data_IF_144293612141
#
_entry.id   IF_144293612141
#
_cell.length_a   1.000
_cell.length_b   1.000
_cell.length_c   1.000
_cell.angle_alpha   90.00
_cell.angle_beta   90.00
_cell.angle_gamma   90.00
#
_symmetry.space_group_name_H-M   'P 1'
#
loop_
_entity.id
_entity.type
_entity.pdbx_description
1 polymer ?
#
# COMPACT_ATOMS: atom_id res chain seq x y z
N UNK A 1 -10.15 -9.31 -47.73
CA UNK A 1 -10.91 -8.03 -47.61
C UNK A 1 -11.86 -8.46 -46.35
N UNK A 2 -11.86 -7.52 -45.54
CA UNK A 2 -13.45 -7.06 -44.94
C UNK A 2 -14.55 -8.34 -44.27
N UNK A 3 -14.67 -8.11 -42.79
CA UNK A 3 -15.88 -8.31 -41.97
C UNK A 3 -15.44 -8.99 -40.87
N UNK A 4 -15.01 -7.82 -39.78
CA UNK A 4 -15.53 -7.41 -39.18
C UNK A 4 -17.49 -7.65 -38.85
N UNK A 5 -17.69 -7.52 -37.73
CA UNK A 5 -19.05 -7.71 -36.91
C UNK A 5 -19.77 -9.19 -36.92
N UNK A 6 -19.69 -9.62 -35.23
CA UNK A 6 -20.97 -10.38 -35.09
C UNK A 6 -20.73 -10.30 -33.46
N UNK A 7 -21.21 -9.55 -32.27
CA UNK A 7 -21.24 -9.24 -31.22
C UNK A 7 -22.52 -10.98 -31.28
N UNK A 8 -22.38 -11.54 -30.05
CA UNK A 8 -23.35 -12.26 -29.45
C UNK A 8 -22.21 -12.66 -28.67
N UNK A 9 -22.40 -12.58 -27.40
CA UNK A 9 -23.43 -12.34 -25.83
C UNK A 9 -24.21 -14.00 -25.52
N UNK A 10 -22.94 -14.74 -25.02
CA UNK A 10 -23.19 -15.83 -24.40
C UNK A 10 -23.22 -15.85 -23.01
N UNK A 11 -25.15 -15.28 -22.25
CA UNK A 11 -25.08 -15.44 -21.14
C UNK A 11 -25.15 -17.00 -20.76
N UNK A 12 -24.10 -17.73 -19.85
CA UNK A 12 -24.06 -18.98 -19.46
C UNK A 12 -24.77 -19.46 -17.96
N UNK A 13 -26.41 -18.98 -18.16
CA UNK A 13 -27.17 -19.53 -17.28
C UNK A 13 -27.33 -21.48 -17.11
N UNK A 14 -27.00 -22.14 -15.38
CA UNK A 14 -27.40 -22.78 -15.13
C UNK A 14 -27.28 -24.38 -15.67
N UNK A 15 -26.67 -25.31 -14.95
CA UNK A 15 -27.38 -26.50 -14.23
C UNK A 15 -26.49 -26.94 -13.16
N UNK A 16 -26.25 -26.73 -12.29
CA UNK A 16 -25.43 -28.38 -11.23
C UNK A 16 -26.62 -27.86 -9.94
N UNK A 17 -27.94 -29.06 -9.83
CA UNK A 17 -28.98 -29.59 -9.26
C UNK A 17 -28.40 -29.91 -8.41
N UNK A 18 -28.17 -30.30 -6.98
CA UNK A 18 -27.95 -31.04 -6.00
C UNK A 18 -28.34 -30.91 -4.03
N UNK A 19 -29.40 -30.79 -4.36
CA UNK A 19 -29.85 -31.34 -2.48
C UNK A 19 -28.86 -30.72 -1.18
N UNK A 20 -30.03 -29.78 0.06
CA UNK A 20 -29.08 -29.72 1.12
C UNK A 20 -29.68 -28.56 1.87
N UNK A 21 -30.50 -28.93 2.48
CA UNK A 21 -31.70 -27.94 3.22
C UNK A 21 -30.86 -26.87 4.44
N UNK A 22 -31.67 -25.64 5.14
CA UNK A 22 -31.57 -24.47 4.72
C UNK A 22 -30.98 -23.50 5.78
N UNK A 23 -31.27 -22.30 5.42
CA UNK A 23 -30.42 -21.07 6.28
C UNK A 23 -29.68 -21.26 7.79
N UNK A 24 -28.82 -20.85 7.48
CA UNK A 24 -27.69 -20.05 8.74
C UNK A 24 -26.86 -18.96 8.02
N UNK A 25 -28.00 -17.55 8.00
CA UNK A 25 -26.93 -16.26 7.69
C UNK A 25 -25.79 -16.34 8.40
N UNK A 26 -24.52 -16.90 8.34
CA UNK A 26 -23.77 -16.56 8.50
C UNK A 26 -22.93 -15.74 7.61
N UNK A 27 -22.79 -14.61 7.31
CA UNK A 27 -21.61 -14.08 5.91
C UNK A 27 -20.44 -14.85 5.43
N UNK A 28 -20.11 -15.23 4.78
CA UNK A 28 -18.95 -15.12 4.20
C UNK A 28 -18.23 -13.74 4.44
N UNK A 29 -17.82 -13.92 5.53
CA UNK A 29 -16.55 -12.82 5.79
C UNK A 29 -15.32 -13.41 4.65
N UNK A 30 -15.11 -13.47 3.56
CA UNK A 30 -13.89 -13.05 2.66
C UNK A 30 -13.06 -12.07 3.26
N UNK A 31 -12.43 -13.19 4.76
CA UNK A 31 -10.99 -12.41 5.07
C UNK A 31 -10.34 -12.85 3.51
N UNK A 32 -10.14 -11.65 2.74
CA UNK A 32 -8.99 -11.22 2.31
C UNK A 32 -8.10 -11.72 3.03
N UNK A 33 -6.98 -12.17 2.34
CA UNK A 33 -5.46 -12.85 2.94
C UNK A 33 -5.12 -10.99 3.80
N UNK A 34 -5.13 -10.66 4.54
CA UNK A 34 -4.55 -9.31 4.79
C UNK A 34 -3.42 -9.67 4.81
N UNK A 35 -3.24 -8.31 4.05
CA UNK A 35 -1.76 -8.36 3.10
C UNK A 35 -0.73 -7.86 4.21
N UNK A 36 -1.27 -7.74 5.72
CA UNK A 36 -0.08 -7.49 6.76
C UNK A 36 1.14 -8.80 7.40
N UNK A 37 0.44 -10.05 6.71
CA UNK A 37 1.47 -11.39 7.51
C UNK A 37 1.90 -12.00 6.48
N UNK A 38 2.35 -11.67 5.83
CA UNK A 38 3.19 -12.52 4.53
C UNK A 38 4.51 -12.63 5.00
N UNK A 39 5.08 -12.86 6.19
CA UNK A 39 6.65 -13.31 6.42
C UNK A 39 7.25 -12.17 6.12
N UNK A 40 6.92 -10.52 7.14
CA UNK A 40 7.23 -9.17 6.60
C UNK A 40 8.83 -9.24 7.11
N UNK A 41 9.40 -9.16 6.50
CA UNK A 41 10.84 -8.81 7.19
C UNK A 41 11.42 -7.86 7.83
N UNK A 42 11.75 -8.40 8.98
CA UNK A 42 11.39 -7.64 10.55
C UNK A 42 12.19 -5.92 10.24
N UNK A 43 13.26 -6.30 8.85
CA UNK A 43 13.89 -5.03 8.05
C UNK A 43 12.28 -3.88 7.71
N UNK A 44 11.92 -4.37 6.83
CA UNK A 44 11.02 -3.85 6.52
C UNK A 44 10.09 -2.88 7.46
N UNK A 45 10.03 -3.66 8.54
CA UNK A 45 8.73 -3.24 9.55
C UNK A 45 9.25 -2.09 10.57
N UNK A 46 10.60 -2.15 10.62
CA UNK A 46 11.08 -1.10 11.09
C UNK A 46 11.49 0.14 10.51
N UNK A 47 11.79 0.14 9.07
CA UNK A 47 11.69 1.08 8.22
C UNK A 47 10.90 1.42 7.69
N UNK A 48 9.49 1.05 7.57
CA UNK A 48 8.46 1.62 7.48
C UNK A 48 8.05 2.37 8.84
N UNK A 49 8.16 1.84 10.30
CA UNK A 49 8.03 2.53 11.41
C UNK A 49 8.68 3.85 11.30
N UNK A 50 9.85 3.52 10.98
CA UNK A 50 10.84 4.42 11.17
C UNK A 50 10.68 6.00 10.58
N UNK A 51 10.18 5.46 9.37
CA UNK A 51 9.72 6.52 8.18
C UNK A 51 8.26 7.11 8.49
N UNK A 52 7.34 6.41 8.99
CA UNK A 52 5.77 7.18 9.53
C UNK A 52 6.48 7.91 10.47
N UNK A 53 7.27 7.53 11.73
CA UNK A 53 7.12 8.60 12.92
C UNK A 53 8.02 9.53 12.55
N UNK A 54 8.96 9.29 11.18
CA UNK A 54 10.19 10.71 10.22
C UNK A 54 8.55 11.73 10.16
N UNK A 55 7.70 10.99 9.65
CA UNK A 55 7.33 12.19 8.92
C UNK A 55 5.83 12.58 9.46
N UNK A 56 5.57 11.99 10.59
CA UNK A 56 4.73 12.32 11.62
C UNK A 56 5.19 13.12 12.28
N UNK A 57 6.17 13.38 13.57
CA UNK A 57 6.99 13.82 14.04
C UNK A 57 7.12 15.69 14.06
N UNK A 58 7.03 15.77 12.62
CA UNK A 58 6.98 16.92 12.00
C UNK A 58 6.09 17.83 12.61
N UNK A 59 5.09 17.15 13.13
CA UNK A 59 3.62 17.85 13.84
C UNK A 59 2.84 16.87 14.67
N UNK A 60 2.49 17.15 15.65
CA UNK A 60 1.96 16.41 16.76
C UNK A 60 0.36 15.82 16.32
N UNK A 61 -0.17 17.21 15.63
CA UNK A 61 -1.35 17.26 14.82
C UNK A 61 -1.54 16.16 14.01
N UNK A 62 -0.40 15.82 13.10
CA UNK A 62 -0.30 14.66 12.47
C UNK A 62 -0.67 13.12 12.84
N UNK A 63 0.26 13.44 14.25
CA UNK A 63 -0.02 11.80 14.89
C UNK A 63 -1.27 11.66 15.36
N UNK A 64 -2.45 12.72 15.52
CA UNK A 64 -3.78 12.06 16.10
C UNK A 64 -4.24 12.37 14.95
N UNK A 65 -3.92 11.79 13.83
CA UNK A 65 -4.71 12.40 12.37
C UNK A 65 -4.90 10.52 11.38
N UNK A 66 -6.32 10.32 11.89
CA UNK A 66 -5.79 8.72 10.76
C UNK A 66 -5.57 9.02 9.59
N UNK A 67 -6.25 9.77 8.86
CA UNK A 67 -5.92 10.32 7.52
C UNK A 67 -4.34 10.48 7.43
N UNK A 68 -3.79 11.00 8.16
CA UNK A 68 -2.22 11.56 7.61
C UNK A 68 -1.23 10.21 8.35
N UNK A 69 -1.94 8.89 9.27
CA UNK A 69 -0.89 8.15 9.56
C UNK A 69 -1.26 7.09 8.56
N UNK A 70 -2.22 6.70 7.90
CA UNK A 70 -2.47 6.23 6.81
C UNK A 70 -2.20 6.63 5.38
N UNK A 71 -1.98 7.54 5.60
CA UNK A 71 -1.05 7.98 3.96
C UNK A 71 0.32 7.73 4.45
N UNK A 72 0.93 8.56 5.46
CA UNK A 72 2.04 8.29 5.88
C UNK A 72 2.42 6.87 5.82
N UNK A 73 2.11 5.92 6.18
CA UNK A 73 1.97 4.50 6.10
C UNK A 73 2.43 4.21 4.71
N UNK A 74 1.42 4.32 3.89
CA UNK A 74 0.95 4.11 2.88
C UNK A 74 2.28 4.33 1.83
N UNK A 75 2.68 5.75 1.90
CA UNK A 75 3.97 6.53 1.28
C UNK A 75 4.94 5.52 1.60
N UNK A 76 5.40 4.98 2.87
CA UNK A 76 6.98 4.46 3.37
C UNK A 76 6.50 2.93 3.35
N UNK A 77 5.39 2.28 2.88
CA UNK A 77 5.66 0.83 1.89
C UNK A 77 5.85 1.02 0.51
N UNK A 78 5.70 1.78 -0.04
CA UNK A 78 5.49 2.40 -1.62
C UNK A 78 7.19 2.74 -1.95
N UNK A 79 7.83 3.72 -0.42
CA UNK A 79 8.97 3.48 -0.74
C UNK A 79 10.19 2.72 -0.02
N UNK A 80 9.80 1.55 0.62
CA UNK A 80 10.08 0.56 0.50
C UNK A 80 10.31 -0.61 -0.37
N UNK A 81 9.16 -0.32 -0.71
CA UNK A 81 9.18 -1.76 -2.12
C UNK A 81 9.73 -1.18 -3.27
N UNK A 82 9.94 0.17 -3.86
CA UNK A 82 10.47 1.55 -4.97
C UNK A 82 12.25 0.63 -4.27
N UNK A 83 12.65 0.95 -2.82
CA UNK A 83 13.83 0.83 -2.84
C UNK A 83 14.28 -0.75 -3.26
N UNK A 84 13.52 -1.65 -3.14
CA UNK A 84 13.87 -2.99 -3.40
C UNK A 84 14.02 -3.38 -4.90
N UNK A 85 13.36 -2.76 -5.62
CA UNK A 85 13.28 -2.90 -7.03
C UNK A 85 14.39 -1.64 -7.64
N UNK A 86 14.92 -0.77 -6.98
CA UNK A 86 15.85 -0.08 -8.00
C UNK A 86 17.12 -0.11 -7.40
N UNK A 87 17.16 -0.59 -5.69
CA UNK A 87 18.49 -0.72 -4.96
C UNK A 87 19.85 -2.13 -5.55
N UNK A 88 19.05 -3.13 -6.42
CA UNK A 88 19.66 -4.50 -6.54
C UNK A 88 18.67 -5.60 -6.20
N UNK A 89 17.72 -5.35 -5.63
CA UNK A 89 16.58 -6.54 -4.84
C UNK A 89 16.49 -6.54 -3.53
N UNK A 90 15.90 -7.11 -2.59
CA UNK A 90 15.35 -7.74 -1.34
C UNK A 90 16.76 -6.98 -0.75
N UNK A 91 17.62 -8.54 -1.10
CA UNK A 91 18.36 -9.00 0.22
C UNK A 91 19.85 -7.65 0.19
N UNK A 92 19.82 -6.81 -1.06
CA UNK A 92 20.92 -5.51 -1.21
C UNK A 92 20.00 -4.41 -0.60
N UNK A 93 18.97 -4.46 -0.75
CA UNK A 93 18.17 -3.47 -0.32
C UNK A 93 18.33 -3.59 1.53
N UNK A 94 17.46 -4.67 1.81
CA UNK A 94 18.00 -4.62 3.43
C UNK A 94 19.01 -5.05 4.32
N UNK A 95 20.01 -5.23 3.36
CA UNK A 95 21.48 -5.26 3.80
C UNK A 95 22.13 -3.49 3.86
N UNK A 96 21.96 -2.95 2.99
CA UNK A 96 22.38 -1.60 3.10
C UNK A 96 21.51 -0.58 4.38
N UNK A 97 20.11 -1.21 4.64
CA UNK A 97 19.33 -0.59 5.44
C UNK A 97 19.94 -0.78 6.71
N UNK A 98 19.95 -2.39 7.29
CA UNK A 98 20.77 -2.59 8.37
C UNK A 98 22.13 -2.06 8.35
N UNK A 99 22.70 -2.24 7.13
CA UNK A 99 23.96 -1.65 7.58
C UNK A 99 23.94 0.01 8.12
N UNK A 100 23.01 0.75 7.18
CA UNK A 100 23.52 2.58 7.42
C UNK A 100 22.23 2.77 9.41
N UNK A 101 21.91 1.81 9.91
CA UNK A 101 21.05 1.59 11.38
C UNK A 101 22.76 1.65 12.11
N UNK A 102 23.70 0.72 11.43
CA UNK A 102 24.75 0.47 12.80
C UNK A 102 25.83 1.60 11.68
N UNK A 103 26.31 2.05 10.89
CA UNK A 103 27.30 2.78 10.62
C UNK A 103 26.91 4.57 10.65
N UNK A 104 25.92 5.19 10.95
CA UNK A 104 25.24 6.21 10.59
C UNK A 104 25.47 7.23 9.85
N UNK A 105 26.24 6.58 8.61
CA UNK A 105 26.46 7.08 7.47
C UNK A 105 26.02 6.89 6.63
N UNK A 106 24.84 7.05 5.93
CA UNK A 106 24.07 7.02 4.59
C UNK A 106 24.75 6.79 3.18
N UNK A 107 25.28 5.64 2.82
CA UNK A 107 25.43 5.49 1.70
C UNK A 107 24.75 6.34 0.58
N UNK A 108 25.74 7.28 -0.22
CA UNK A 108 25.21 8.13 -1.18
C UNK A 108 24.16 7.37 -1.90
N UNK A 109 24.03 6.53 -2.50
CA UNK A 109 23.26 5.85 -3.01
C UNK A 109 22.33 5.11 -2.35
N UNK A 110 22.12 4.76 -1.21
CA UNK A 110 20.80 4.61 -0.44
C UNK A 110 19.99 5.99 -0.23
N UNK A 111 20.90 6.58 0.19
CA UNK A 111 19.97 8.05 0.27
C UNK A 111 19.50 8.73 -1.10
N UNK A 112 20.12 8.58 -2.08
CA UNK A 112 19.50 9.26 -3.51
C UNK A 112 18.36 8.02 -3.55
N UNK A 113 18.24 6.74 -3.57
CA UNK A 113 17.07 5.99 -3.64
C UNK A 113 16.57 5.78 -2.70
N UNK A 114 16.55 6.55 -1.64
CA UNK A 114 15.51 6.67 -0.74
C UNK A 114 14.53 8.21 -1.04
N UNK A 115 15.52 9.23 -1.42
CA UNK A 115 14.74 10.62 -1.55
C UNK A 115 14.36 10.49 -2.92
N UNK A 116 14.43 9.52 -4.42
CA UNK A 116 13.90 9.52 -5.21
C UNK A 116 12.43 8.50 -5.25
N UNK A 117 12.83 7.31 -4.49
CA UNK A 117 11.38 6.75 -4.22
C UNK A 117 10.29 7.67 -3.52
N UNK A 118 10.84 7.82 -2.31
CA UNK A 118 10.08 9.46 -1.22
C UNK A 118 9.11 10.24 -2.61
N UNK A 119 9.57 10.80 -3.38
CA UNK A 119 9.29 11.94 -4.22
C UNK A 119 8.01 11.08 -5.38
N UNK A 120 8.32 10.18 -5.62
CA UNK A 120 7.37 9.19 -7.02
C UNK A 120 6.63 8.42 -5.93
N UNK A 121 6.54 8.28 -4.60
CA UNK A 121 5.44 8.01 -3.47
C UNK A 121 4.75 8.89 -2.91
N UNK A 122 5.13 9.87 -2.71
CA UNK A 122 4.16 11.21 -2.88
C UNK A 122 3.70 11.82 -3.87
N UNK A 123 3.99 11.63 -4.85
CA UNK A 123 3.15 11.87 -5.91
C UNK A 123 2.21 10.89 -6.22
N UNK A 124 2.06 9.94 -6.31
CA UNK A 124 1.50 8.87 -6.72
C UNK A 124 0.08 8.76 -5.46
N UNK A 125 0.24 8.52 -4.60
CA UNK A 125 -0.19 9.12 -3.48
C UNK A 125 -1.43 10.13 -2.72
N UNK A 126 -0.68 11.38 -3.08
CA UNK A 126 -1.06 12.88 -2.81
C UNK A 126 -2.35 13.03 -3.32
N UNK A 127 -2.54 13.01 -4.24
CA UNK A 127 -3.87 13.05 -4.98
C UNK A 127 -5.60 12.22 -4.25
N UNK A 128 -5.01 11.04 -3.94
CA UNK A 128 -6.13 10.11 -3.07
C UNK A 128 -6.03 10.98 -1.72
N UNK A 129 -5.06 11.39 -0.82
CA UNK A 129 -5.71 12.34 0.05
C UNK A 129 -6.40 13.58 -0.25
N UNK A 130 -6.07 14.14 -1.07
CA UNK A 130 -7.14 15.47 -1.75
C UNK A 130 -8.17 14.83 -1.63
N UNK A 131 -8.55 13.85 -2.35
CA UNK A 131 -10.14 13.26 -2.92
C UNK A 131 -11.09 13.00 -1.66
N UNK A 132 -9.86 12.12 -0.35
CA UNK A 132 -10.67 11.75 0.31
C UNK A 132 -10.83 12.51 1.23
N UNK A 133 -10.10 13.99 1.31
CA UNK A 133 -10.73 15.20 1.88
C UNK A 133 -11.21 16.25 1.53
N UNK A 134 -11.78 16.15 0.50
CA UNK A 134 -12.80 16.44 -0.43
C UNK A 134 -14.04 15.98 -0.15
N UNK A 135 -14.66 14.62 0.13
CA UNK A 135 -15.63 13.80 0.38
C UNK A 135 -15.87 13.78 2.25
N UNK A 136 -14.91 14.14 2.87
CA UNK A 136 -15.11 14.60 4.31
C UNK A 136 -15.77 15.74 4.54
N UNK A 137 -15.14 16.66 3.93
CA UNK A 137 -15.59 18.29 3.82
C UNK A 137 -17.05 18.46 3.52
N UNK A 138 -17.50 17.36 2.38
CA UNK A 138 -18.64 17.43 1.84
C UNK A 138 -19.63 16.54 2.59
N UNK A 139 -19.62 16.00 3.97
CA UNK A 139 -20.18 15.22 4.55
C UNK A 139 -20.59 15.52 5.88
N UNK A 140 -19.68 16.99 6.70
CA UNK A 140 -19.70 17.57 7.60
C UNK A 140 -20.58 18.94 7.49
N UNK A 141 -20.93 19.22 6.02
CA UNK A 141 -22.10 20.23 6.07
C UNK A 141 -23.42 19.87 5.68
N UNK A 142 -23.93 18.70 6.57
CA UNK A 142 -25.28 18.09 6.25
C UNK A 142 -25.59 18.21 7.69
#
# INVERSE_FOLDING_TARGET
MKYILLILLTLGLAACGGAGTPADSTSAASALPDASEANTSPIRQNFVQACQQSALNSNPANTNNPQKQAFAQTVCECVYDNGEQTYGGASAWEQAIAQNEQQKNLDSKLQQTLQTALQQCVQQHAPKVQAASAVGASAASQ
#
